data_IF_105896680870
#
_entry.id   IF_105896680870
#
_cell.length_a   1.000
_cell.length_b   1.000
_cell.length_c   1.000
_cell.angle_alpha   90.00
_cell.angle_beta   90.00
_cell.angle_gamma   90.00
#
_symmetry.space_group_name_H-M   'P 1'
#
loop_
_entity.id
_entity.type
_entity.pdbx_description
1 polymer ?
#
# COMPACT_ATOMS: atom_id res chain seq x y z
N UNK A 1 -19.32 22.27 -0.62
CA UNK A 1 -18.85 20.88 -1.06
C UNK A 1 -19.56 20.16 -0.01
N UNK A 2 -19.59 18.64 -0.43
CA UNK A 2 -19.97 17.75 0.61
C UNK A 2 -18.79 17.21 1.45
N UNK A 3 -18.69 17.10 2.56
CA UNK A 3 -17.41 17.05 3.15
C UNK A 3 -17.62 15.23 3.02
N UNK A 4 -18.01 14.46 2.95
CA UNK A 4 -18.62 12.93 3.13
C UNK A 4 -18.14 12.30 1.67
N UNK A 5 -17.84 13.27 0.93
CA UNK A 5 -17.94 12.88 -0.59
C UNK A 5 -16.14 13.20 -0.35
N UNK A 6 -15.54 13.92 -0.17
CA UNK A 6 -14.50 14.51 -0.32
C UNK A 6 -13.60 12.92 0.32
N UNK A 7 -13.96 12.45 1.81
CA UNK A 7 -13.28 11.47 2.30
C UNK A 7 -13.26 9.71 1.86
N UNK A 8 -14.42 9.74 1.40
CA UNK A 8 -14.55 8.35 0.79
C UNK A 8 -14.23 8.48 -0.67
N UNK A 9 -13.58 9.81 -1.68
CA UNK A 9 -12.98 9.94 -2.54
C UNK A 9 -11.75 9.19 -2.71
N UNK A 10 -11.06 9.93 -1.20
CA UNK A 10 -9.45 10.08 -1.10
C UNK A 10 -9.52 8.08 -0.45
N UNK A 11 -10.39 7.70 0.22
CA UNK A 11 -9.86 6.31 0.47
C UNK A 11 -10.62 5.48 -0.48
N UNK A 12 -11.05 5.57 -1.99
CA UNK A 12 -11.30 5.25 -2.90
C UNK A 12 -10.08 5.15 -3.80
N UNK A 13 -9.04 6.26 -3.94
CA UNK A 13 -7.61 6.32 -4.79
C UNK A 13 -6.69 5.68 -3.77
N UNK A 14 -6.96 5.62 -2.16
CA UNK A 14 -5.75 4.97 -1.46
C UNK A 14 -5.97 3.34 -1.60
N UNK A 15 -7.12 2.79 -1.89
CA UNK A 15 -7.51 1.79 -2.46
C UNK A 15 -7.31 1.02 -3.84
N UNK A 16 -7.57 2.11 -4.51
CA UNK A 16 -6.94 2.22 -6.34
C UNK A 16 -5.19 1.83 -6.30
N UNK A 17 -4.68 2.62 -5.87
CA UNK A 17 -3.29 2.61 -5.53
C UNK A 17 -2.81 1.42 -4.90
N UNK A 18 -3.18 0.76 -3.89
CA UNK A 18 -2.91 -0.05 -3.42
C UNK A 18 -3.30 -1.96 -4.54
N UNK A 19 -4.33 -1.35 -4.96
CA UNK A 19 -4.79 -2.46 -5.97
C UNK A 19 -3.43 -2.31 -7.25
N UNK A 20 -3.49 -1.61 -7.68
CA UNK A 20 -2.22 -1.42 -8.68
C UNK A 20 -1.22 -2.15 -8.29
N UNK A 21 -1.05 -1.64 -7.33
CA UNK A 21 0.40 -2.13 -6.64
C UNK A 21 0.58 -3.32 -6.47
N UNK A 22 -0.58 -4.44 -5.57
CA UNK A 22 -0.48 -5.29 -5.52
C UNK A 22 -0.89 -6.06 -6.50
N UNK A 23 -1.32 -5.79 -7.60
CA UNK A 23 -1.77 -6.19 -9.17
C UNK A 23 -0.25 -6.87 -9.54
N UNK A 24 0.12 -6.02 -9.93
CA UNK A 24 1.58 -5.99 -10.23
C UNK A 24 2.30 -7.55 -9.98
N UNK A 25 2.50 -7.48 -8.57
CA UNK A 25 2.81 -8.87 -7.78
C UNK A 25 2.21 -10.04 -8.40
N UNK A 26 0.91 -9.85 -8.75
CA UNK A 26 0.32 -11.55 -9.12
C UNK A 26 0.33 -11.75 -10.41
N UNK A 27 0.82 -10.94 -11.34
CA UNK A 27 1.35 -11.87 -12.54
C UNK A 27 2.17 -12.68 -12.70
N UNK A 28 2.70 -13.50 -11.35
CA UNK A 28 3.66 -14.27 -11.07
C UNK A 28 2.84 -15.73 -10.90
N UNK A 29 1.97 -15.53 -11.52
CA UNK A 29 0.89 -16.97 -11.86
C UNK A 29 0.89 -17.08 -13.09
N UNK A 30 1.05 -16.33 -14.00
CA UNK A 30 0.42 -16.58 -15.55
C UNK A 30 0.30 -17.52 -16.09
N UNK A 31 0.47 -18.61 -15.83
CA UNK A 31 0.62 -19.67 -16.67
C UNK A 31 -0.30 -20.91 -16.00
N UNK A 32 -0.33 -21.09 -14.70
CA UNK A 32 -1.89 -21.63 -14.17
C UNK A 32 -2.68 -21.09 -14.03
N UNK A 33 -2.88 -19.79 -13.92
CA UNK A 33 -4.16 -19.03 -14.15
C UNK A 33 -5.09 -18.85 -15.39
N UNK A 34 -4.04 -18.78 -16.58
CA UNK A 34 -4.69 -19.06 -18.02
C UNK A 34 -5.64 -20.51 -17.87
N UNK A 35 -5.15 -21.47 -17.39
CA UNK A 35 -5.81 -23.12 -17.63
C UNK A 35 -7.40 -23.02 -16.33
N UNK A 36 -7.04 -22.17 -15.35
CA UNK A 36 -7.99 -22.65 -13.86
C UNK A 36 -8.91 -21.32 -13.68
N UNK A 37 -9.25 -19.97 -15.11
CA UNK A 37 -9.64 -18.95 -15.12
C UNK A 37 -9.46 -17.71 -14.16
N UNK A 38 -9.56 -16.53 -13.67
CA UNK A 38 -8.70 -15.45 -13.21
C UNK A 38 -9.41 -15.67 -11.63
N UNK A 39 -8.56 -16.73 -10.68
CA UNK A 39 -8.38 -16.59 -9.30
C UNK A 39 -7.65 -15.09 -9.37
N UNK A 40 -7.80 -14.16 -8.12
CA UNK A 40 -7.63 -13.38 -7.47
C UNK A 40 -6.46 -13.90 -7.14
N UNK A 41 -4.98 -13.42 -7.20
CA UNK A 41 -3.75 -14.43 -7.03
C UNK A 41 -3.51 -14.69 -5.28
N UNK A 42 -3.83 -15.76 -4.67
CA UNK A 42 -3.57 -15.43 -3.16
C UNK A 42 -2.69 -14.48 -2.34
N UNK A 43 -1.42 -14.00 -3.74
CA UNK A 43 -0.53 -12.83 -3.12
C UNK A 43 -0.95 -11.25 -3.25
N UNK A 44 -2.01 -11.13 -4.32
CA UNK A 44 -2.95 -9.98 -4.21
C UNK A 44 -3.50 -9.92 -3.00
N UNK A 45 -4.40 -10.64 -2.34
CA UNK A 45 -5.18 -10.83 -1.48
C UNK A 45 -4.20 -10.12 -0.50
N UNK A 46 -3.10 -11.19 0.04
CA UNK A 46 -2.00 -10.94 1.23
C UNK A 46 -1.61 -9.28 0.83
N UNK A 47 -1.31 -9.18 -0.18
CA UNK A 47 -0.80 -7.57 -0.09
C UNK A 47 -1.20 -6.45 -0.21
N UNK A 48 -2.79 -6.36 -0.73
CA UNK A 48 -3.82 -5.37 -0.87
C UNK A 48 -3.73 -4.34 0.59
N UNK A 49 -4.33 -5.63 1.59
CA UNK A 49 -4.43 -4.59 2.68
C UNK A 49 -3.05 -4.06 3.56
N UNK A 50 -1.43 -4.52 3.39
CA UNK A 50 -0.27 -4.26 3.99
C UNK A 50 -0.13 -2.68 3.44
N UNK A 51 -0.57 -2.68 1.92
CA UNK A 51 -0.01 -1.53 1.16
C UNK A 51 -1.06 -0.69 1.30
N UNK A 52 -2.48 -0.92 1.10
CA UNK A 52 -3.49 0.12 2.02
C UNK A 52 -2.85 1.12 3.23
N UNK A 53 -2.67 0.01 3.75
CA UNK A 53 -1.85 0.49 5.61
C UNK A 53 -0.89 1.54 5.24
N UNK A 54 -0.26 1.29 4.90
CA UNK A 54 1.02 2.07 4.06
C UNK A 54 0.78 3.34 3.44
N UNK A 55 -0.35 3.37 2.51
CA UNK A 55 -0.73 4.35 1.52
C UNK A 55 -1.80 5.36 2.54
N UNK A 56 -2.37 4.61 3.46
CA UNK A 56 -2.90 5.80 4.55
C UNK A 56 -2.20 6.62 5.28
N UNK A 57 -1.30 5.63 6.06
CA UNK A 57 -0.19 6.44 6.88
C UNK A 57 1.24 7.41 6.02
N UNK A 58 1.51 7.31 5.02
CA UNK A 58 1.79 8.35 3.65
C UNK A 58 1.16 9.31 3.61
N UNK A 59 -0.06 9.35 3.21
CA UNK A 59 -0.85 10.35 2.55
C UNK A 59 -1.14 11.11 4.34
N UNK A 60 -1.52 10.65 5.29
CA UNK A 60 -1.84 10.99 6.64
C UNK A 60 -0.60 12.20 7.21
N UNK A 61 0.86 11.42 6.53
CA UNK A 61 2.19 12.39 7.42
C UNK A 61 2.16 13.78 5.96
N UNK A 62 1.33 13.52 4.92
CA UNK A 62 1.21 14.60 3.63
C UNK A 62 0.22 15.86 3.95
N UNK A 63 -0.89 15.55 4.75
CA UNK A 63 -1.82 16.46 4.77
C UNK A 63 -1.74 17.08 6.16
N UNK A 64 -1.99 18.86 6.16
CA UNK A 64 -2.01 19.43 7.21
C UNK A 64 -3.43 19.54 7.96
N UNK A 65 -4.67 18.78 7.10
CA UNK A 65 -5.94 18.52 7.28
C UNK A 65 -6.45 17.46 8.75
N UNK A 66 -6.31 17.97 9.78
CA UNK A 66 -6.42 17.05 11.07
C UNK A 66 -7.70 16.40 10.77
N UNK A 67 -8.84 16.72 10.24
CA UNK A 67 -10.01 16.30 10.38
C UNK A 67 -10.13 15.33 9.84
N UNK A 68 -9.39 15.20 8.38
CA UNK A 68 -9.50 14.42 7.34
C UNK A 68 -8.38 12.90 7.71
N UNK A 69 -7.42 13.75 8.28
CA UNK A 69 -6.43 12.57 8.65
C UNK A 69 -7.15 11.83 9.78
N UNK A 70 -7.99 12.17 11.15
CA UNK A 70 -8.70 11.45 11.90
C UNK A 70 -9.62 10.61 11.65
N UNK A 71 -10.56 11.30 9.90
CA UNK A 71 -11.40 10.29 9.14
C UNK A 71 -10.73 8.83 8.81
N UNK A 72 -9.66 9.67 8.45
CA UNK A 72 -8.69 8.19 7.57
C UNK A 72 -7.85 7.23 8.31
N UNK A 73 -7.12 7.77 9.60
CA UNK A 73 -6.75 7.27 10.81
C UNK A 73 -8.06 5.94 11.16
N UNK A 74 -8.49 6.81 11.30
CA UNK A 74 -10.21 5.60 11.76
C UNK A 74 -10.17 4.52 10.89
N UNK A 75 -10.05 4.63 10.07
CA UNK A 75 -10.38 3.25 8.51
C UNK A 75 -9.10 2.55 8.77
N UNK A 76 -8.10 3.44 8.42
CA UNK A 76 -6.71 2.57 8.85
C UNK A 76 -6.15 1.58 10.01
N UNK A 77 -7.06 2.40 10.82
CA UNK A 77 -7.36 1.49 12.13
C UNK A 77 -7.74 -0.04 12.65
N UNK A 78 -8.98 -0.19 12.19
CA UNK A 78 -9.49 -1.37 11.52
C UNK A 78 -8.74 -1.83 11.02
N UNK A 79 -8.03 -1.51 9.61
CA UNK A 79 -6.63 -2.75 8.69
C UNK A 79 -5.54 -3.31 9.67
N UNK A 80 -5.23 -2.30 10.18
CA UNK A 80 -4.09 -2.83 11.26
C UNK A 80 -4.68 -3.66 12.18
N UNK A 81 -5.78 -3.52 12.68
CA UNK A 81 -6.32 -4.39 13.41
C UNK A 81 -6.46 -6.05 12.84
N UNK A 82 -7.43 -5.55 11.54
CA UNK A 82 -7.20 -6.91 10.83
C UNK A 82 -5.89 -7.92 10.27
N UNK A 83 -4.83 -6.78 10.82
CA UNK A 83 -3.21 -7.59 10.40
C UNK A 83 -2.68 -8.01 11.52
N UNK A 84 -3.35 -7.78 12.63
CA UNK A 84 -3.18 -8.17 13.98
C UNK A 84 -2.03 -7.35 14.36
N UNK A 85 -2.09 -5.79 14.09
CA UNK A 85 -0.90 -4.54 14.59
C UNK A 85 -1.57 -4.13 15.95
N UNK A 86 -1.00 -3.27 16.54
CA UNK A 86 -1.27 -2.23 17.75
C UNK A 86 -1.67 -1.45 16.75
N UNK A 87 -2.80 -0.51 16.57
CA UNK A 87 -3.47 -0.26 15.41
C UNK A 87 -2.66 1.56 16.24
N UNK A 88 -3.26 2.17 17.13
CA UNK A 88 -2.74 3.54 17.38
C UNK A 88 -1.33 3.71 17.28
N UNK A 89 -0.55 2.80 17.96
CA UNK A 89 0.54 3.00 18.46
C UNK A 89 1.73 2.74 16.69
N UNK A 90 0.91 1.75 16.15
CA UNK A 90 1.80 1.60 14.76
C UNK A 90 1.22 2.80 13.62
N UNK A 91 0.11 3.27 13.62
CA UNK A 91 -0.54 4.31 12.74
C UNK A 91 0.26 5.85 13.17
N UNK A 92 0.59 5.92 14.71
CA UNK A 92 1.15 6.82 15.19
C UNK A 92 2.85 7.11 14.77
N UNK A 93 3.83 5.77 14.88
CA UNK A 93 5.02 5.70 14.82
C UNK A 93 5.03 5.85 13.27
N UNK A 94 4.21 5.37 12.92
CA UNK A 94 4.30 5.19 11.21
C UNK A 94 4.54 6.47 10.55
N UNK A 95 3.09 7.32 10.90
CA UNK A 95 3.27 8.75 10.17
C UNK A 95 4.40 9.49 10.96
N UNK A 96 4.80 9.34 12.10
CA UNK A 96 5.74 10.18 12.57
C UNK A 96 6.80 9.77 11.85
N UNK A 97 7.44 8.69 11.17
CA UNK A 97 8.25 8.24 10.28
C UNK A 97 8.57 9.01 9.56
N UNK A 98 6.98 9.04 8.55
CA UNK A 98 7.38 9.54 7.06
C UNK A 98 7.64 11.35 7.18
N UNK A 99 6.57 11.94 8.30
CA UNK A 99 6.83 13.63 8.88
C UNK A 99 8.81 13.49 8.93
N UNK A 100 9.31 12.60 9.95
CA UNK A 100 10.53 12.95 9.97
C UNK A 100 11.40 12.89 9.26
N UNK A 101 11.15 11.43 7.86
CA UNK A 101 12.35 11.90 6.94
C UNK A 101 12.62 12.65 6.15
N UNK A 102 14.12 12.93 5.83
CA UNK A 102 14.48 13.99 4.69
C UNK A 102 13.82 13.47 3.42
N UNK A 103 13.63 12.35 2.99
CA UNK A 103 13.07 11.92 1.73
C UNK A 103 11.58 10.86 2.19
N UNK A 104 10.00 11.04 2.20
CA UNK A 104 9.11 10.48 2.97
C UNK A 104 9.25 9.71 1.57
N UNK A 105 8.98 9.60 0.39
CA UNK A 105 9.02 9.13 -0.70
C UNK A 105 10.08 8.01 -1.35
N UNK A 106 11.21 8.05 -1.06
CA UNK A 106 12.04 7.17 -0.94
C UNK A 106 11.55 6.22 -0.11
N UNK A 107 11.61 6.76 1.13
CA UNK A 107 10.88 5.53 2.72
C UNK A 107 9.64 5.21 2.22
N UNK A 108 8.93 5.77 1.43
CA UNK A 108 7.73 5.14 1.33
C UNK A 108 7.85 3.89 0.35
N UNK A 109 8.67 4.05 -0.64
CA UNK A 109 9.13 2.73 -1.87
C UNK A 109 9.62 1.94 -1.38
N UNK A 110 10.58 2.29 0.07
CA UNK A 110 11.42 1.32 0.53
C UNK A 110 10.12 -0.23 1.15
N UNK A 111 9.30 0.86 2.45
CA UNK A 111 8.51 -0.05 3.02
C UNK A 111 7.10 -0.18 2.20
N UNK A 112 7.29 0.25 0.97
CA UNK A 112 5.78 -0.88 -0.15
C UNK A 112 6.47 -1.93 -0.46
N UNK A 113 8.04 -1.81 -0.41
CA UNK A 113 8.71 -3.11 -1.32
C UNK A 113 9.30 -3.91 -0.27
N UNK A 114 9.69 -3.71 1.20
CA UNK A 114 9.59 -4.47 2.44
C UNK A 114 8.21 -5.32 2.61
N UNK A 115 7.00 -4.73 2.78
CA UNK A 115 5.92 -5.49 2.54
C UNK A 115 5.73 -6.61 1.18
N UNK A 116 5.79 -6.27 0.56
CA UNK A 116 6.15 -7.09 -0.82
C UNK A 116 6.80 -8.32 -1.05
N UNK A 117 7.93 -8.02 -0.36
CA UNK A 117 9.06 -9.06 -0.17
C UNK A 117 8.91 -9.86 1.33
N UNK A 118 8.36 -9.51 2.31
CA UNK A 118 8.11 -10.43 3.53
C UNK A 118 7.13 -11.18 3.09
N UNK A 119 6.18 -10.75 2.87
CA UNK A 119 4.70 -11.38 2.15
C UNK A 119 5.14 -12.75 1.13
N UNK A 120 5.89 -12.36 0.15
CA UNK A 120 6.11 -13.22 -0.99
C UNK A 120 7.04 -14.15 -0.41
N UNK A 121 7.76 -14.09 0.54
CA UNK A 121 8.55 -14.74 0.95
C UNK A 121 7.90 -16.34 2.34
N UNK A 122 6.72 -15.70 3.00
CA UNK A 122 6.53 -15.97 3.93
C UNK A 122 4.83 -16.97 3.22
N UNK A 123 4.60 -16.45 1.98
CA UNK A 123 3.99 -17.89 0.79
C UNK A 123 4.80 -18.84 0.58
N UNK A 124 5.77 -18.75 0.43
CA UNK A 124 6.90 -19.63 -0.06
C UNK A 124 7.48 -20.61 1.46
N UNK A 125 7.23 -21.55 1.74
CA UNK A 125 7.24 -21.92 2.94
C UNK A 125 9.06 -22.72 2.69
N UNK A 126 10.02 -21.85 2.29
CA UNK A 126 11.49 -22.13 2.60
C UNK A 126 11.81 -20.69 1.93
N UNK A 127 12.88 -20.59 1.69
CA UNK A 127 14.37 -18.70 1.26
C UNK A 127 14.27 -19.98 -0.21
N UNK A 128 13.04 -19.86 -0.86
CA UNK A 128 14.37 -19.87 -2.25
C UNK A 128 14.39 -18.30 -3.01
N UNK A 129 15.34 -18.47 -2.97
CA UNK A 129 15.62 -17.07 -3.78
C UNK A 129 15.95 -17.76 -5.16
N UNK A 130 14.85 -17.60 -5.49
CA UNK A 130 14.51 -17.56 -7.64
C UNK A 130 14.21 -16.22 -7.38
N UNK A 131 15.32 -15.36 -8.29
CA UNK A 131 15.67 -14.61 -8.99
C UNK A 131 14.17 -14.23 -9.65
N UNK A 132 14.02 -12.76 -9.05
CA UNK A 132 12.71 -12.55 -9.48
C UNK A 132 13.16 -11.67 -10.70
N UNK A 133 12.90 -11.92 -11.87
CA UNK A 133 13.22 -11.68 -12.87
C UNK A 133 12.92 -9.72 -13.23
N UNK A 134 14.24 -9.30 -13.22
CA UNK A 134 14.34 -7.71 -13.46
C UNK A 134 12.88 -6.98 -13.73
N UNK A 135 12.28 -7.36 -14.96
CA UNK A 135 11.29 -6.97 -15.58
C UNK A 135 9.85 -6.59 -14.31
N UNK A 136 9.78 -7.86 -13.44
CA UNK A 136 8.52 -7.51 -12.98
C UNK A 136 8.97 -6.48 -11.78
N UNK A 137 10.06 -6.77 -11.32
CA UNK A 137 10.70 -5.84 -9.99
C UNK A 137 10.26 -4.55 -10.74
N UNK A 138 10.94 -3.94 -11.71
CA UNK A 138 10.38 -2.82 -12.33
C UNK A 138 8.71 -2.55 -12.45
N UNK A 139 8.01 -2.88 -13.14
CA UNK A 139 6.78 -3.05 -12.88
C UNK A 139 5.87 -2.50 -11.62
N UNK A 140 6.36 -2.83 -10.51
CA UNK A 140 6.05 -3.12 -9.08
C UNK A 140 6.36 -2.11 -8.78
N UNK A 141 7.98 -1.29 -9.10
CA UNK A 141 8.88 0.17 -8.94
C UNK A 141 7.88 0.97 -9.38
N UNK A 142 7.64 0.76 -10.46
CA UNK A 142 6.49 1.94 -11.68
C UNK A 142 5.12 2.42 -11.30
N UNK A 143 4.52 1.15 -10.31
CA UNK A 143 3.00 1.47 -9.94
C UNK A 143 3.08 1.99 -8.30
N UNK A 144 4.57 1.47 -7.79
CA UNK A 144 5.19 2.16 -6.42
C UNK A 144 4.68 3.71 -6.91
N UNK A 145 6.01 3.88 -7.64
CA UNK A 145 6.15 5.69 -8.00
C UNK A 145 5.19 6.28 -8.20
N UNK A 146 4.29 5.60 -9.08
CA UNK A 146 2.91 6.41 -9.66
C UNK A 146 2.01 6.53 -8.34
N UNK A 147 2.09 5.46 -7.82
CA UNK A 147 1.35 5.39 -6.75
C UNK A 147 1.66 6.96 -5.86
N UNK A 148 2.56 6.78 -5.44
CA UNK A 148 3.37 8.02 -4.24
C UNK A 148 3.21 9.04 -4.87
N UNK A 149 3.59 9.68 -6.66
CA UNK A 149 2.85 11.02 -6.95
C UNK A 149 1.43 10.84 -7.01
N UNK A 150 0.69 10.04 -7.38
CA UNK A 150 -0.96 10.64 -7.47
C UNK A 150 -1.12 10.81 -5.56
N UNK A 151 -0.67 10.31 -4.34
CA UNK A 151 -0.64 10.18 -3.24
C UNK A 151 -0.46 11.64 -2.89
N UNK A 152 0.84 12.32 -3.53
CA UNK A 152 1.14 13.67 -3.09
C UNK A 152 0.34 15.01 -4.18
N UNK A 153 -0.16 14.40 -5.00
CA UNK A 153 -0.75 15.15 -5.66
C UNK A 153 -2.20 15.50 -5.05
N UNK A 154 -2.68 14.46 -4.83
CA UNK A 154 -4.38 14.17 -3.77
C UNK A 154 -3.73 15.35 -2.71
N UNK A 155 -2.80 15.42 -1.83
CA UNK A 155 -2.32 16.02 -0.42
C UNK A 155 -2.23 17.43 -1.16
N UNK A 156 -1.97 17.76 -2.17
CA UNK A 156 -1.51 19.37 -2.58
C UNK A 156 -2.88 19.59 -3.00
N UNK A 157 -3.70 18.79 -2.83
CA UNK A 157 -5.09 19.45 -3.82
C UNK A 157 -6.51 19.64 -3.00
N UNK A 158 -5.55 19.90 -1.35
CA UNK A 158 -6.67 19.84 0.20
C UNK A 158 -5.72 20.86 1.06
#
# INVERSE_FOLDING_TARGET
MNKKQDTATLAGLLSEIATDISQTCSTRSSLISIYMGPSLSQTHLALFRPILLENYAFFCSLTDNAELQGSLLSEAAEIAISLGLEAEGFLEARTKQYADSPDPSALYSELCRFVIQNKANSTKGKPVMEDIPDIFENNTQLAIQLGEKRLREAAGSF
#
